data_IF_430244894571
#
_entry.id   IF_430244894571
#
_cell.length_a   1.000
_cell.length_b   1.000
_cell.length_c   1.000
_cell.angle_alpha   90.00
_cell.angle_beta   90.00
_cell.angle_gamma   90.00
#
_symmetry.space_group_name_H-M   'P 1'
#
loop_
_entity.id
_entity.type
_entity.pdbx_description
1 polymer ?
#
# COMPACT_ATOMS: atom_id res chain seq x y z
N UNK A 1 -27.39 10.04 9.22
CA UNK A 1 -27.03 8.66 8.28
C UNK A 1 -25.24 9.57 8.39
N UNK A 2 -24.17 8.51 8.89
CA UNK A 2 -22.62 9.22 8.65
C UNK A 2 -22.39 8.99 7.43
N UNK A 3 -21.84 10.24 6.48
CA UNK A 3 -21.30 10.05 5.16
C UNK A 3 -19.81 9.24 5.47
N UNK A 4 -19.98 7.98 5.05
CA UNK A 4 -18.33 7.19 4.77
C UNK A 4 -17.84 8.70 3.45
N UNK A 5 -16.55 8.66 4.24
CA UNK A 5 -15.47 8.87 3.21
C UNK A 5 -15.19 8.54 1.85
N UNK A 6 -15.14 9.43 1.11
CA UNK A 6 -15.16 8.87 -0.12
C UNK A 6 -13.20 8.51 -0.69
N UNK A 7 -13.37 7.40 -0.54
CA UNK A 7 -11.52 6.62 -1.16
C UNK A 7 -11.46 7.30 -2.32
N UNK A 8 -9.66 7.81 -2.24
CA UNK A 8 -9.34 8.71 -3.05
C UNK A 8 -8.64 7.55 -4.09
N UNK A 9 -8.44 7.53 -5.32
CA UNK A 9 -8.03 6.86 -6.51
C UNK A 9 -6.31 6.44 -6.17
N UNK A 10 -5.93 5.56 -6.26
CA UNK A 10 -4.33 5.56 -6.17
C UNK A 10 -3.99 5.94 -7.41
N UNK A 11 -2.62 6.34 -7.14
CA UNK A 11 -2.09 7.75 -8.55
C UNK A 11 -0.71 6.64 -8.19
N UNK A 12 -0.28 6.25 -9.65
CA UNK A 12 1.38 5.74 -9.71
C UNK A 12 2.14 7.21 -10.00
N UNK A 13 2.40 7.59 -9.13
CA UNK A 13 3.33 9.10 -8.97
C UNK A 13 4.33 9.04 -8.32
N UNK A 14 5.48 9.32 -8.52
CA UNK A 14 6.96 8.89 -7.74
C UNK A 14 7.47 7.81 -7.91
N UNK A 15 8.68 7.57 -6.89
CA UNK A 15 9.72 6.94 -7.32
C UNK A 15 9.15 5.51 -6.43
N UNK A 16 10.10 3.99 -7.40
CA UNK A 16 9.41 3.05 -7.51
C UNK A 16 9.03 2.41 -5.92
N UNK A 17 10.33 2.44 -5.18
CA UNK A 17 10.08 2.78 -3.58
C UNK A 17 9.37 3.02 -3.03
N UNK A 18 8.71 4.52 -3.23
CA UNK A 18 7.41 5.12 -2.62
C UNK A 18 6.14 4.28 -3.13
N UNK A 19 6.10 4.26 -4.64
CA UNK A 19 4.87 3.03 -4.88
C UNK A 19 4.25 2.14 -4.15
N UNK A 20 5.67 1.37 -3.77
CA UNK A 20 4.80 -0.20 -2.87
C UNK A 20 4.93 0.06 -1.47
N UNK A 21 5.14 1.52 -0.88
CA UNK A 21 4.57 1.88 0.59
C UNK A 21 3.15 2.27 0.22
N UNK A 22 2.95 3.25 -0.50
CA UNK A 22 1.29 3.57 -1.14
C UNK A 22 0.62 2.94 -1.35
N UNK A 23 0.72 1.78 -1.86
CA UNK A 23 0.08 0.89 -2.56
C UNK A 23 -0.35 0.17 -1.18
N UNK A 24 0.74 -0.46 -0.24
CA UNK A 24 -0.05 -0.99 1.01
C UNK A 24 -0.78 0.08 1.46
N UNK A 25 -0.30 1.03 2.29
CA UNK A 25 -1.74 1.99 2.71
C UNK A 25 -2.90 2.16 1.98
N UNK A 26 -3.22 1.94 0.64
CA UNK A 26 -4.18 2.35 -0.32
C UNK A 26 -4.82 1.24 -0.24
N UNK A 27 -4.32 0.03 -0.37
CA UNK A 27 -4.94 -1.43 0.24
C UNK A 27 -5.46 -1.48 1.45
N UNK A 28 -4.91 -0.99 2.85
CA UNK A 28 -5.41 -1.26 4.07
C UNK A 28 -6.40 0.38 3.77
N UNK A 29 -6.60 1.22 3.14
CA UNK A 29 -7.51 1.94 3.35
C UNK A 29 -8.82 1.41 2.82
N UNK A 30 -8.84 1.00 1.73
CA UNK A 30 -9.68 -0.17 0.87
C UNK A 30 -10.42 -1.26 1.64
N UNK A 31 -9.73 -1.59 2.34
CA UNK A 31 -9.93 -3.09 3.48
C UNK A 31 -11.31 -2.53 4.48
N UNK A 32 -10.33 -1.03 4.77
CA UNK A 32 -11.40 -0.77 6.15
C UNK A 32 -12.91 0.20 5.02
N UNK A 33 -12.64 1.01 4.16
CA UNK A 33 -13.97 1.28 3.36
C UNK A 33 -14.97 -0.49 3.34
N UNK A 34 -14.20 -1.67 2.92
CA UNK A 34 -15.04 -2.57 2.74
C UNK A 34 -15.67 -3.11 4.08
N UNK A 35 -14.99 -2.76 5.31
CA UNK A 35 -15.41 -3.95 6.45
C UNK A 35 -16.80 -2.29 6.81
N UNK A 36 -16.45 -0.82 6.66
CA UNK A 36 -17.31 0.06 6.83
C UNK A 36 -18.45 0.16 6.03
N UNK A 37 -18.66 -0.47 4.80
CA UNK A 37 -19.75 -0.26 4.26
C UNK A 37 -20.52 -1.71 4.03
N UNK A 38 -20.10 -2.99 4.85
CA UNK A 38 -20.07 -4.27 5.00
C UNK A 38 -20.57 -5.08 3.56
N UNK A 39 -19.43 -4.50 2.56
CA UNK A 39 -19.40 -4.88 1.38
C UNK A 39 -19.17 -6.61 0.94
N UNK A 40 -20.61 -7.02 0.28
CA UNK A 40 -20.51 -8.54 -0.12
C UNK A 40 -18.82 -8.79 -0.63
N UNK A 41 -17.96 -9.93 -0.34
CA UNK A 41 -17.03 -10.42 -0.89
C UNK A 41 -17.34 -10.37 -2.82
N UNK A 42 -18.37 -11.08 -3.41
CA UNK A 42 -18.48 -10.73 -5.25
C UNK A 42 -17.76 -9.61 -5.36
N UNK A 43 -18.27 -8.30 -5.02
CA UNK A 43 -18.64 -6.58 -4.73
C UNK A 43 -17.25 -6.62 -4.91
N UNK A 44 -16.62 -7.21 -4.02
CA UNK A 44 -15.16 -6.67 -3.35
C UNK A 44 -13.93 -6.44 -5.00
N UNK A 45 -14.03 -6.92 -5.59
CA UNK A 45 -12.88 -7.23 -7.16
C UNK A 45 -13.81 -6.19 -7.79
N UNK A 46 -14.89 -6.04 -8.39
CA UNK A 46 -15.26 -4.99 -9.20
C UNK A 46 -14.67 -3.88 -8.51
N UNK A 47 -15.21 -3.59 -7.16
CA UNK A 47 -14.54 -2.04 -6.53
C UNK A 47 -13.66 -2.04 -6.53
N UNK A 48 -12.39 -2.85 -6.32
CA UNK A 48 -11.28 -2.56 -7.02
C UNK A 48 -10.33 -1.87 -7.38
N UNK A 49 -10.95 -2.51 -8.77
CA UNK A 49 -11.04 -1.60 -10.18
C UNK A 49 -11.57 -0.32 -10.05
N UNK A 50 -12.52 -0.13 -9.95
CA UNK A 50 -13.25 0.96 -10.17
C UNK A 50 -12.91 2.06 -8.87
N UNK A 51 -12.65 1.89 -7.66
CA UNK A 51 -12.04 2.63 -6.97
C UNK A 51 -10.42 2.99 -7.17
N UNK A 52 -9.54 1.98 -7.45
CA UNK A 52 -8.31 2.18 -7.92
C UNK A 52 -7.66 3.19 -8.68
N UNK A 53 -8.80 3.33 -9.78
CA UNK A 53 -8.51 4.60 -10.63
C UNK A 53 -8.25 3.48 -11.84
N UNK A 54 -7.95 4.96 -13.23
CA UNK A 54 -8.07 4.22 -14.29
C UNK A 54 -6.51 3.35 -14.80
N UNK A 55 -5.49 3.74 -14.01
CA UNK A 55 -4.24 3.00 -13.81
C UNK A 55 -4.09 1.64 -13.58
N UNK A 56 -4.41 1.39 -12.13
CA UNK A 56 -5.19 0.19 -11.59
C UNK A 56 -5.92 -0.59 -12.44
N UNK A 57 -7.07 -0.27 -12.94
CA UNK A 57 -7.81 -0.92 -13.67
C UNK A 57 -7.16 -1.29 -14.81
N UNK A 58 -6.30 -0.95 -15.51
CA UNK A 58 -5.85 -1.08 -16.94
C UNK A 58 -4.72 -1.83 -16.28
N UNK A 59 -4.32 -1.65 -15.20
CA UNK A 59 -2.57 -2.84 -14.51
C UNK A 59 -3.72 -4.42 -14.33
N UNK A 60 -4.94 -4.20 -13.92
CA UNK A 60 -5.86 -5.08 -13.02
C UNK A 60 -6.15 -6.05 -14.62
N UNK A 61 -6.17 -5.46 -15.57
CA UNK A 61 -6.91 -5.96 -16.75
C UNK A 61 -5.62 -6.84 -17.13
N UNK A 62 -4.21 -6.44 -17.12
CA UNK A 62 -3.42 -7.26 -18.34
C UNK A 62 -2.93 -7.92 -16.60
N UNK A 63 -3.14 -8.48 -15.84
CA UNK A 63 -3.19 -9.43 -14.79
C UNK A 63 -4.17 -9.95 -14.76
N UNK A 64 -5.34 -10.06 -14.89
CA UNK A 64 -6.75 -10.34 -14.95
C UNK A 64 -6.24 -12.17 -15.38
N UNK A 65 -6.89 -13.11 -14.62
CA UNK A 65 -6.85 -14.88 -15.05
C UNK A 65 -8.35 -14.84 -15.16
N UNK A 66 -8.57 -15.87 -16.10
CA UNK A 66 -9.88 -16.77 -16.47
C UNK A 66 -9.93 -17.36 -15.75
N UNK A 67 -11.49 -17.44 -15.82
CA UNK A 67 -12.15 -18.81 -14.30
C UNK A 67 -12.42 -18.49 -13.20
N UNK A 68 -13.16 -19.40 -12.36
CA UNK A 68 -13.12 -19.35 -10.90
C UNK A 68 -12.14 -18.81 -10.03
N UNK A 69 -10.84 -19.19 -10.58
CA UNK A 69 -9.62 -17.94 -9.79
C UNK A 69 -9.44 -16.84 -9.65
N UNK A 70 -10.53 -16.19 -10.42
CA UNK A 70 -10.62 -14.93 -11.07
C UNK A 70 -11.14 -13.65 -9.75
N UNK A 71 -10.34 -14.01 -8.54
CA UNK A 71 -11.30 -13.77 -7.37
C UNK A 71 -10.83 -12.29 -6.80
N UNK A 72 -11.19 -11.79 -5.89
CA UNK A 72 -10.89 -10.31 -5.05
C UNK A 72 -8.95 -10.89 -4.93
N UNK A 73 -9.31 -11.71 -3.84
CA UNK A 73 -7.82 -11.91 -3.51
C UNK A 73 -7.04 -12.36 -4.47
N UNK A 74 -7.14 -12.81 -5.46
CA UNK A 74 -5.57 -13.42 -6.46
C UNK A 74 -5.95 -12.29 -7.20
N UNK A 75 -7.01 -11.21 -7.40
CA UNK A 75 -6.28 -9.74 -8.33
C UNK A 75 -5.56 -8.83 -7.50
N UNK A 76 -5.94 -8.65 -5.91
CA UNK A 76 -5.42 -7.80 -5.41
C UNK A 76 -3.80 -8.36 -5.10
N UNK A 77 -3.63 -10.32 -4.62
CA UNK A 77 -2.09 -10.34 -4.72
C UNK A 77 -1.15 -9.56 -5.64
N UNK A 78 -1.83 -10.01 -6.92
CA UNK A 78 -1.23 -10.12 -8.01
C UNK A 78 -0.74 -8.56 -8.42
N UNK A 79 -2.03 -7.47 -8.52
CA UNK A 79 -1.50 -6.17 -8.09
C UNK A 79 -0.41 -5.82 -6.87
N UNK A 80 -0.07 -6.57 -6.21
CA UNK A 80 0.59 -6.25 -5.18
C UNK A 80 1.90 -6.70 -5.42
N UNK A 81 2.37 -8.12 -6.26
CA UNK A 81 3.38 -8.76 -6.59
C UNK A 81 3.82 -7.44 -7.57
N UNK A 82 3.32 -6.73 -8.32
CA UNK A 82 3.73 -5.91 -9.34
C UNK A 82 4.38 -4.66 -8.35
N UNK A 83 3.73 -4.11 -7.31
CA UNK A 83 4.60 -2.92 -6.27
C UNK A 83 5.17 -3.46 -5.46
N UNK A 84 5.06 -4.85 -4.98
CA UNK A 84 6.27 -5.23 -4.41
C UNK A 84 7.86 -5.14 -4.90
N UNK A 85 8.23 -5.85 -6.21
CA UNK A 85 9.54 -5.35 -6.57
C UNK A 85 10.16 -4.11 -6.61
N UNK A 86 9.20 -3.13 -6.32
CA UNK A 86 9.42 -2.11 -6.25
C UNK A 86 10.01 -1.11 -5.01
N UNK A 87 9.61 -2.21 -3.94
CA UNK A 87 10.12 -1.58 -2.47
C UNK A 87 12.16 -1.98 -2.55
N UNK A 88 12.53 -0.88 -2.46
CA UNK A 88 13.91 -1.12 -1.92
C UNK A 88 14.47 -1.46 -0.76
N UNK A 89 14.69 -2.31 -0.35
CA UNK A 89 15.01 -2.00 1.15
C UNK A 89 15.97 -1.50 1.48
N UNK A 90 17.36 -1.31 0.67
CA UNK A 90 18.32 -0.16 1.06
C UNK A 90 17.87 1.47 1.00
N UNK A 91 16.82 1.20 -0.01
CA UNK A 91 16.42 2.80 -0.02
C UNK A 91 15.74 3.06 1.48
N UNK A 92 14.29 2.00 1.82
CA UNK A 92 14.18 2.31 2.87
C UNK A 92 15.16 3.23 4.13
N UNK A 93 15.85 1.48 4.13
CA UNK A 93 16.78 2.05 5.37
C UNK A 93 17.73 3.23 5.45
N UNK A 94 17.94 3.73 4.03
CA UNK A 94 18.22 5.20 4.30
C UNK A 94 17.83 6.47 4.33
N UNK A 95 16.18 6.45 4.43
CA UNK A 95 15.23 6.84 4.57
C UNK A 95 14.98 7.04 5.99
N UNK A 96 15.50 5.99 6.44
CA UNK A 96 15.46 5.72 8.10
C UNK A 96 16.72 6.30 8.67
N UNK A 97 17.93 6.10 8.13
CA UNK A 97 19.06 6.55 8.90
C UNK A 97 19.10 8.27 8.56
N UNK A 98 18.30 9.23 7.19
CA UNK A 98 18.29 10.08 7.39
C UNK A 98 17.59 10.84 7.83
N UNK A 99 16.66 9.92 8.45
CA UNK A 99 15.48 11.18 9.48
C UNK A 99 15.89 11.84 10.58
N UNK A 100 15.46 13.04 10.29
CA UNK A 100 15.92 13.83 11.24
C UNK A 100 14.73 14.82 12.13
N UNK A 101 14.44 15.28 12.91
CA UNK A 101 13.13 16.29 13.52
C UNK A 101 13.48 17.31 12.43
N UNK A 102 12.19 17.89 12.25
CA UNK A 102 12.14 18.71 11.67
C UNK A 102 12.10 19.77 12.64
N UNK A 103 12.38 21.17 12.42
CA UNK A 103 12.61 22.66 12.89
C UNK A 103 11.45 23.12 13.86
N UNK A 104 10.27 22.50 13.47
CA UNK A 104 9.17 22.89 14.55
C UNK A 104 8.54 21.67 14.22
N UNK A 105 8.71 20.17 14.61
CA UNK A 105 8.06 18.45 14.40
C UNK A 105 8.64 18.93 16.10
N UNK A 106 7.53 18.46 16.67
CA UNK A 106 7.38 17.97 18.58
C UNK A 106 8.16 16.59 18.23
N UNK A 107 9.02 16.11 19.51
CA UNK A 107 9.45 14.93 19.40
C UNK A 107 8.76 13.41 19.42
N UNK A 108 7.41 13.95 20.04
CA UNK A 108 6.20 12.75 19.69
C UNK A 108 5.81 12.40 18.70
N UNK A 109 5.91 13.44 17.63
CA UNK A 109 5.26 13.27 15.93
C UNK A 109 6.63 13.08 15.57
N UNK A 110 7.76 13.15 15.72
CA UNK A 110 8.98 12.72 15.19
C UNK A 110 8.97 11.53 15.30
N UNK A 111 8.74 10.76 17.08
CA UNK A 111 8.51 9.51 17.02
C UNK A 111 7.97 8.78 16.53
N UNK A 112 6.77 8.91 16.39
CA UNK A 112 5.40 8.70 14.93
C UNK A 112 6.14 8.47 13.80
N UNK A 113 6.37 9.57 13.65
CA UNK A 113 7.08 9.25 12.09
C UNK A 113 8.09 8.43 12.03
N UNK A 114 9.06 8.11 12.49
CA UNK A 114 10.07 7.39 13.10
C UNK A 114 9.69 6.13 12.95
N UNK A 115 8.77 5.59 13.88
CA UNK A 115 8.05 5.00 13.91
C UNK A 115 7.23 3.84 13.03
N UNK A 116 6.54 4.48 11.78
CA UNK A 116 6.36 4.51 10.49
C UNK A 116 7.07 3.99 9.61
N UNK A 117 8.38 4.90 9.79
CA UNK A 117 9.76 4.50 8.89
C UNK A 117 9.87 3.00 8.98
N UNK A 118 9.83 2.43 10.76
CA UNK A 118 10.48 1.60 10.85
C UNK A 118 9.18 -0.11 10.16
N UNK A 119 8.45 0.33 10.32
CA UNK A 119 7.46 0.05 9.73
C UNK A 119 7.15 -0.78 8.56
N UNK A 120 8.03 0.08 8.00
CA UNK A 120 8.15 0.22 6.61
C UNK A 120 9.10 -0.53 5.80
N UNK A 121 10.47 -0.21 6.63
CA UNK A 121 11.68 -0.55 6.32
C UNK A 121 11.59 -2.29 6.97
N UNK A 122 11.86 -2.75 5.73
CA UNK A 122 12.42 -4.28 5.50
C UNK A 122 13.88 -5.16 5.78
N UNK A 123 14.04 -4.02 6.92
CA UNK A 123 15.49 -4.34 7.95
C UNK A 123 15.46 -6.27 7.72
N UNK A 124 16.01 -6.42 7.06
CA UNK A 124 16.47 -8.10 7.26
C UNK A 124 17.82 -7.93 8.45
N UNK A 125 16.92 -8.44 9.78
CA UNK A 125 18.55 -8.83 10.62
C UNK A 125 18.95 -9.57 10.15
N UNK A 126 20.39 -8.88 9.78
CA UNK A 126 21.84 -9.22 9.58
C UNK A 126 22.19 -9.59 11.01
N UNK A 127 21.80 -10.75 11.75
CA UNK A 127 22.75 -10.86 12.70
C UNK A 127 23.48 -10.97 12.17
N UNK A 128 25.09 -10.13 12.54
CA UNK A 128 26.16 -10.01 12.41
C UNK A 128 26.74 -11.29 12.85
N UNK A 129 26.74 -12.49 12.42
CA UNK A 129 27.69 -13.80 12.57
C UNK A 129 29.04 -12.97 12.76
N UNK A 130 29.15 -12.65 13.72
CA UNK A 130 31.46 -12.46 14.09
C UNK A 130 31.86 -13.89 13.61
#
# INVERSE_FOLDING_TARGET
>A
MASIPVLEPFVIDGPPSALAAQWKEWVDRLETYFAATALDDDRRRPMLLLLGGADIHKLGRSVAEEGPRYTYQTLQQALTNHFEPLANPDYEGILLRQARQLPHESVDTFYARLKDLVRTCTLVDVEDEE
#
